data_IF_878774780802
#
_entry.id   IF_878774780802
#
_cell.length_a   1.000
_cell.length_b   1.000
_cell.length_c   1.000
_cell.angle_alpha   90.00
_cell.angle_beta   90.00
_cell.angle_gamma   90.00
#
_symmetry.space_group_name_H-M   'P 1'
#
loop_
_entity.id
_entity.type
_entity.pdbx_description
1 polymer ?
#
# COMPACT_ATOMS: atom_id res chain seq x y z
N UNK A 1 27.89 1.46 -46.55
CA UNK A 1 27.67 1.48 -45.18
C UNK A 1 26.69 0.13 -45.40
N UNK A 2 27.57 -1.29 -44.65
CA UNK A 2 26.54 -2.18 -44.74
C UNK A 2 25.53 -2.47 -43.29
N UNK A 3 24.84 -2.80 -42.96
CA UNK A 3 24.09 -2.53 -41.65
C UNK A 3 24.73 -4.12 -41.26
N UNK A 4 25.34 -3.98 -39.91
CA UNK A 4 25.59 -5.62 -39.36
C UNK A 4 24.53 -5.86 -38.77
N UNK A 5 23.83 -5.49 -37.84
CA UNK A 5 23.29 -5.42 -36.32
C UNK A 5 22.39 -4.40 -36.42
N UNK A 6 20.99 -4.87 -35.79
CA UNK A 6 20.06 -3.80 -35.84
C UNK A 6 19.32 -4.56 -33.99
N UNK A 7 19.63 -3.80 -33.10
CA UNK A 7 18.84 -4.52 -31.62
C UNK A 7 18.32 -3.39 -31.00
N UNK A 8 17.05 -3.57 -29.85
CA UNK A 8 16.74 -2.81 -29.27
C UNK A 8 17.49 -2.42 -27.58
N UNK A 9 17.99 -1.79 -27.42
CA UNK A 9 18.52 -1.49 -25.65
C UNK A 9 17.25 -0.79 -25.19
N UNK A 10 16.94 -1.13 -23.54
CA UNK A 10 16.23 -0.62 -22.80
C UNK A 10 17.17 -0.01 -21.98
N UNK A 11 17.22 1.65 -21.92
CA UNK A 11 18.26 2.78 -21.53
C UNK A 11 17.04 3.27 -20.10
N UNK A 12 17.64 2.94 -19.04
CA UNK A 12 16.84 4.12 -18.02
C UNK A 12 16.76 5.15 -18.53
N UNK A 13 15.61 5.74 -18.05
CA UNK A 13 15.00 7.12 -18.02
C UNK A 13 15.32 8.20 -17.04
N UNK A 14 16.32 9.13 -16.91
CA UNK A 14 16.97 10.69 -16.49
C UNK A 14 16.40 10.67 -15.89
N UNK A 15 14.75 11.39 -16.35
CA UNK A 15 13.81 12.43 -15.74
C UNK A 15 12.35 11.34 -15.86
N UNK A 16 12.22 10.99 -14.94
CA UNK A 16 10.87 9.99 -14.06
C UNK A 16 10.53 11.71 -13.38
N UNK A 17 8.69 11.98 -13.71
CA UNK A 17 8.21 12.41 -13.72
C UNK A 17 8.22 12.50 -11.82
N UNK A 18 8.95 13.51 -10.77
CA UNK A 18 8.16 13.74 -9.63
C UNK A 18 7.16 13.36 -9.03
N UNK A 19 5.67 13.41 -9.51
CA UNK A 19 4.38 13.01 -9.28
C UNK A 19 4.35 11.92 -8.95
N UNK A 20 4.92 10.69 -9.46
CA UNK A 20 4.77 9.16 -9.41
C UNK A 20 5.18 9.25 -7.97
N UNK A 21 6.62 9.42 -7.53
CA UNK A 21 7.43 9.23 -5.94
C UNK A 21 6.52 9.81 -5.15
N UNK A 22 5.77 11.40 -5.45
CA UNK A 22 4.50 12.08 -4.48
C UNK A 22 3.25 11.53 -4.58
N UNK A 23 2.86 10.84 -5.19
CA UNK A 23 1.50 9.98 -5.21
C UNK A 23 1.99 8.86 -4.38
N UNK A 24 3.02 7.75 -4.71
CA UNK A 24 2.82 6.98 -3.73
C UNK A 24 3.30 7.00 -2.30
N UNK A 25 3.93 7.95 -2.12
CA UNK A 25 4.47 8.26 -0.31
C UNK A 25 2.91 9.01 0.03
N UNK A 26 2.21 9.83 -0.50
CA UNK A 26 1.37 10.47 -0.04
C UNK A 26 0.25 9.19 0.35
N UNK A 27 -0.16 8.19 -0.61
CA UNK A 27 -0.90 6.92 -0.53
C UNK A 27 -0.47 5.88 0.97
N UNK A 28 0.53 6.16 1.47
CA UNK A 28 1.24 5.21 2.54
C UNK A 28 1.00 6.26 3.62
N UNK A 29 1.31 7.30 3.39
CA UNK A 29 1.03 8.79 4.67
C UNK A 29 -0.55 8.33 4.51
N UNK A 30 -1.44 8.37 3.94
CA UNK A 30 -3.04 7.98 4.28
C UNK A 30 -2.72 6.91 4.91
N UNK A 31 -2.35 5.62 4.54
CA UNK A 31 -2.83 4.40 5.12
C UNK A 31 -2.41 4.64 6.15
N UNK A 32 -1.45 5.18 6.61
CA UNK A 32 -0.62 4.74 8.06
C UNK A 32 -1.57 6.35 9.10
N UNK A 33 -1.81 7.04 8.79
CA UNK A 33 -3.07 7.98 9.40
C UNK A 33 -4.79 7.50 9.35
N UNK A 34 -4.72 6.68 8.82
CA UNK A 34 -6.40 6.35 8.80
C UNK A 34 -5.82 4.88 9.43
N UNK A 35 -4.78 4.18 9.21
CA UNK A 35 -4.35 2.56 9.97
C UNK A 35 -4.48 2.89 11.19
N UNK A 36 -3.97 4.44 11.99
CA UNK A 36 -3.49 4.68 13.75
C UNK A 36 -5.25 5.28 13.93
N UNK A 37 -5.36 5.81 13.35
CA UNK A 37 -6.93 6.70 13.79
C UNK A 37 -8.20 5.45 14.29
N UNK A 38 -8.25 4.35 13.20
CA UNK A 38 -9.10 3.19 13.04
C UNK A 38 -8.99 2.32 14.22
N UNK A 39 -7.07 2.06 14.14
CA UNK A 39 -6.80 0.79 15.42
C UNK A 39 -7.19 2.04 17.03
N UNK A 40 -6.44 2.99 17.01
CA UNK A 40 -6.95 3.93 18.65
C UNK A 40 -8.54 3.67 18.39
N UNK A 41 -9.26 3.71 17.68
CA UNK A 41 -10.88 4.06 17.89
C UNK A 41 -11.54 2.51 18.35
N UNK A 42 -11.00 1.58 17.76
CA UNK A 42 -11.45 -0.20 18.17
C UNK A 42 -10.50 -0.24 19.92
N UNK A 43 -9.39 0.10 19.82
CA UNK A 43 -9.17 0.34 21.23
C UNK A 43 -9.95 1.33 22.49
N UNK A 44 -10.48 1.91 22.07
CA UNK A 44 -11.10 2.84 22.64
C UNK A 44 -12.54 2.59 23.11
N UNK A 45 -13.04 1.80 21.62
CA UNK A 45 -14.05 1.27 21.70
C UNK A 45 -14.15 -0.14 22.67
N UNK A 46 -13.30 -1.06 22.59
CA UNK A 46 -12.38 -2.07 23.62
C UNK A 46 -12.91 -1.59 25.15
N UNK A 47 -12.42 -0.65 25.48
CA UNK A 47 -11.92 -0.51 26.90
C UNK A 47 -13.28 -0.19 27.33
N UNK A 48 -14.43 0.86 26.14
CA UNK A 48 -15.74 1.17 26.66
C UNK A 48 -16.52 -0.46 27.03
N UNK A 49 -16.05 -1.37 26.29
CA UNK A 49 -17.10 -2.70 26.82
C UNK A 49 -16.31 -3.86 27.69
N UNK A 50 -15.60 -3.14 28.70
CA UNK A 50 -14.83 -4.15 29.24
C UNK A 50 -13.55 -4.96 28.67
N UNK A 51 -13.15 -4.44 28.07
CA UNK A 51 -12.05 -5.23 27.26
C UNK A 51 -13.25 -6.58 26.34
N UNK A 52 -14.27 -6.73 26.28
CA UNK A 52 -14.78 -7.41 25.55
C UNK A 52 -14.72 -7.18 23.72
N UNK A 53 -14.89 -8.32 23.36
CA UNK A 53 -14.90 -8.07 21.76
C UNK A 53 -16.78 -7.80 20.98
N UNK A 54 -16.79 -6.14 20.98
CA UNK A 54 -18.33 -5.97 20.34
C UNK A 54 -18.65 -6.60 19.64
N UNK A 55 -17.59 -6.89 18.26
CA UNK A 55 -18.09 -7.17 16.88
C UNK A 55 -18.55 -8.44 17.19
N UNK A 56 -19.61 -8.56 16.16
CA UNK A 56 -20.36 -9.77 15.90
C UNK A 56 -21.38 -10.04 17.33
N UNK A 57 -21.32 -9.40 18.58
CA UNK A 57 -21.70 -9.71 19.67
C UNK A 57 -23.30 -9.85 20.02
N UNK A 58 -23.87 -10.15 20.32
CA UNK A 58 -25.60 -9.92 20.50
C UNK A 58 -25.53 -10.02 22.11
N UNK A 59 -25.61 -8.42 22.51
CA UNK A 59 -26.03 -8.43 23.72
C UNK A 59 -27.46 -7.95 23.94
N UNK A 60 -28.09 -8.91 25.53
CA UNK A 60 -29.15 -8.73 25.68
C UNK A 60 -29.54 -7.44 26.59
N UNK A 61 -30.04 -5.94 26.02
CA UNK A 61 -30.22 -5.52 27.56
C UNK A 61 -31.02 -5.90 28.57
N UNK A 62 -30.17 -5.59 29.96
CA UNK A 62 -30.87 -6.20 31.55
C UNK A 62 -32.00 -5.34 31.98
N UNK A 63 -33.35 -5.86 31.38
CA UNK A 63 -34.30 -5.11 32.01
C UNK A 63 -34.50 -4.93 33.23
N UNK A 64 -33.38 -3.99 33.81
CA UNK A 64 -34.14 -3.04 34.92
C UNK A 64 -32.42 -2.61 35.47
N UNK A 65 -32.55 -1.09 35.44
CA UNK A 65 -31.65 -0.46 35.81
C UNK A 65 -31.78 -0.17 37.35
N UNK A 66 -32.07 -1.50 37.91
CA UNK A 66 -32.08 -1.34 39.52
C UNK A 66 -32.04 -2.98 40.06
N UNK A 67 -31.76 -3.20 41.26
CA UNK A 67 -30.61 -4.15 41.71
C UNK A 67 -32.24 -5.31 42.08
N UNK A 68 -32.59 -6.29 41.70
CA UNK A 68 -33.54 -7.78 42.40
C UNK A 68 -32.86 -8.74 41.48
N UNK A 69 -32.77 -10.04 42.38
CA UNK A 69 -32.47 -11.17 42.06
C UNK A 69 -33.84 -12.28 41.48
N UNK A 70 -34.41 -11.74 40.38
CA UNK A 70 -35.30 -12.94 40.14
C UNK A 70 -35.24 -13.75 38.98
N UNK A 71 -34.72 -14.87 39.46
CA UNK A 71 -34.33 -16.08 38.88
C UNK A 71 -35.23 -16.55 38.07
N UNK A 72 -34.94 -16.89 36.42
CA UNK A 72 -35.63 -16.85 35.49
C UNK A 72 -34.67 -16.55 33.94
N UNK A 73 -33.91 -17.34 33.60
CA UNK A 73 -33.19 -17.72 32.62
C UNK A 73 -32.75 -16.14 31.54
N UNK A 74 -32.22 -15.36 31.84
CA UNK A 74 -31.47 -14.48 31.19
C UNK A 74 -30.19 -15.35 30.54
N UNK A 75 -30.26 -15.34 29.04
CA UNK A 75 -29.64 -15.70 28.54
C UNK A 75 -27.81 -15.14 29.07
N UNK A 76 -27.12 -15.23 29.39
CA UNK A 76 -25.83 -14.57 29.61
C UNK A 76 -25.75 -13.89 27.97
N UNK A 77 -25.42 -12.63 28.24
CA UNK A 77 -24.83 -12.14 26.56
C UNK A 77 -23.21 -12.44 26.37
N UNK A 78 -23.73 -13.26 25.04
CA UNK A 78 -22.65 -13.88 24.34
C UNK A 78 -22.37 -12.72 23.33
N UNK A 79 -20.87 -13.03 24.14
CA UNK A 79 -19.74 -11.98 23.42
C UNK A 79 -18.80 -13.25 22.51
N UNK A 80 -18.41 -12.86 21.53
CA UNK A 80 -18.05 -13.16 20.17
C UNK A 80 -16.60 -13.08 20.41
N UNK A 81 -15.69 -14.14 19.99
CA UNK A 81 -14.43 -14.52 19.70
C UNK A 81 -13.29 -13.39 19.93
N UNK A 82 -12.49 -13.70 21.04
CA UNK A 82 -11.83 -12.16 21.13
C UNK A 82 -10.18 -11.97 19.90
N UNK A 83 -10.50 -13.08 19.43
CA UNK A 83 -9.18 -13.40 18.09
C UNK A 83 -10.07 -12.31 16.75
N UNK A 84 -11.35 -12.01 16.56
CA UNK A 84 -11.55 -11.68 15.63
C UNK A 84 -11.48 -9.98 16.09
N UNK A 85 -11.25 -9.52 17.05
CA UNK A 85 -11.42 -7.96 17.41
C UNK A 85 -9.60 -7.81 17.28
N UNK A 86 -8.93 -8.84 17.56
CA UNK A 86 -7.50 -8.77 17.90
C UNK A 86 -7.14 -8.80 16.62
N UNK A 87 -7.68 -9.48 15.47
CA UNK A 87 -7.42 -9.69 13.94
C UNK A 87 -7.81 -8.04 13.56
N UNK A 88 -8.48 -7.18 13.54
CA UNK A 88 -8.97 -6.11 13.53
C UNK A 88 -8.19 -4.48 13.88
N UNK A 89 -7.89 -4.53 15.26
CA UNK A 89 -7.17 -4.63 15.82
C UNK A 89 -5.43 -4.17 15.54
N UNK A 90 -4.73 -5.36 15.39
CA UNK A 90 -3.75 -5.62 15.10
C UNK A 90 -3.23 -5.22 13.71
N UNK A 91 -4.10 -5.69 12.88
CA UNK A 91 -3.88 -5.48 11.35
C UNK A 91 -4.18 -3.60 11.07
N UNK A 92 -4.45 -3.02 11.73
CA UNK A 92 -4.92 -1.63 11.81
C UNK A 92 -3.69 -1.08 12.02
N UNK A 93 -3.17 -1.40 13.16
CA UNK A 93 -1.83 -1.03 13.90
C UNK A 93 -0.60 -1.37 12.89
N UNK A 94 -0.38 -2.58 12.66
CA UNK A 94 0.68 -3.01 11.59
C UNK A 94 0.81 -2.09 10.27
N UNK A 95 -0.90 -1.72 10.04
CA UNK A 95 -0.87 -0.81 8.32
C UNK A 95 0.14 0.37 8.60
N UNK A 96 0.00 0.60 10.27
CA UNK A 96 0.99 2.14 10.23
C UNK A 96 2.16 1.76 9.94
N UNK A 97 2.97 0.71 10.76
CA UNK A 97 4.28 0.17 10.85
C UNK A 97 4.75 -0.02 9.56
N UNK A 98 3.82 -0.56 8.54
CA UNK A 98 4.52 -0.96 7.12
C UNK A 98 4.37 -0.09 6.28
N UNK A 99 3.36 1.31 6.50
CA UNK A 99 3.18 2.07 5.76
C UNK A 99 4.33 3.15 5.77
N UNK A 100 4.80 3.23 7.20
CA UNK A 100 5.64 4.30 7.60
C UNK A 100 7.16 4.05 7.02
N UNK A 101 7.58 2.40 7.45
CA UNK A 101 8.40 1.80 6.53
C UNK A 101 8.64 1.52 4.92
N UNK A 102 7.84 1.56 4.27
CA UNK A 102 7.32 1.73 3.10
C UNK A 102 7.69 3.04 2.36
N UNK A 103 7.48 4.08 2.95
CA UNK A 103 7.32 5.79 2.59
C UNK A 103 8.73 6.06 3.03
N UNK A 104 9.55 5.29 4.14
CA UNK A 104 10.89 5.97 4.46
C UNK A 104 11.69 5.64 2.77
N UNK A 105 11.62 3.92 2.44
CA UNK A 105 12.28 3.57 1.63
C UNK A 105 11.91 4.21 0.54
N UNK A 106 10.87 4.40 -0.03
CA UNK A 106 10.10 5.48 -1.14
C UNK A 106 11.00 6.96 -0.93
N UNK A 107 10.96 7.17 0.21
CA UNK A 107 12.11 8.91 0.53
C UNK A 107 13.53 8.45 0.53
N UNK A 108 13.81 7.25 0.76
CA UNK A 108 15.73 7.28 0.73
C UNK A 108 15.84 6.54 -1.15
N UNK A 109 14.89 6.42 -1.91
CA UNK A 109 15.12 6.15 -2.92
C UNK A 109 15.34 6.98 -4.12
N UNK A 110 16.29 7.70 -5.43
CA UNK A 110 16.21 9.03 -5.90
C UNK A 110 14.82 8.72 -6.72
N UNK A 111 15.30 9.84 -7.44
CA UNK A 111 14.41 10.34 -7.88
C UNK A 111 13.59 9.88 -9.38
N UNK A 112 14.10 8.41 -9.54
CA UNK A 112 14.58 7.73 -10.78
C UNK A 112 15.43 7.96 -11.75
N UNK A 113 16.28 7.28 -12.31
CA UNK A 113 16.88 7.21 -13.63
C UNK A 113 18.57 7.00 -13.20
N UNK A 114 19.15 7.18 -13.47
CA UNK A 114 21.41 7.09 -13.53
C UNK A 114 21.54 7.73 -12.80
N UNK A 115 21.43 7.14 -11.15
CA UNK A 115 22.05 7.52 -9.97
C UNK A 115 23.66 7.63 -9.78
N UNK A 116 24.28 8.50 -10.10
CA UNK A 116 25.57 8.57 -9.92
C UNK A 116 25.89 8.60 -8.48
N UNK A 117 25.13 8.10 -7.17
CA UNK A 117 25.46 7.76 -5.99
C UNK A 117 25.93 6.53 -5.54
N UNK A 118 25.78 5.29 -6.30
CA UNK A 118 25.49 3.73 -6.14
C UNK A 118 24.08 3.40 -5.23
N UNK A 119 23.44 4.05 -4.84
CA UNK A 119 22.46 3.44 -4.49
C UNK A 119 21.54 2.68 -5.48
N UNK A 120 20.39 1.75 -4.93
CA UNK A 120 19.95 1.43 -5.49
C UNK A 120 18.67 1.56 -6.66
N UNK A 121 18.67 1.63 -8.04
CA UNK A 121 17.50 1.84 -9.03
C UNK A 121 15.94 1.90 -8.38
N UNK A 122 15.36 3.04 -8.25
CA UNK A 122 14.18 3.10 -7.70
C UNK A 122 12.98 1.76 -8.52
N UNK A 123 13.10 1.10 -9.66
CA UNK A 123 12.25 -0.16 -10.47
C UNK A 123 12.54 -1.28 -9.76
N UNK A 124 13.54 -1.45 -9.22
CA UNK A 124 14.53 -2.83 -8.32
C UNK A 124 13.06 -2.94 -6.95
N UNK A 125 12.70 -1.55 -6.42
CA UNK A 125 12.29 -1.66 -5.23
C UNK A 125 10.47 -1.72 -5.88
N UNK A 126 10.28 -1.37 -6.61
CA UNK A 126 8.77 -1.41 -7.26
C UNK A 126 8.16 -2.95 -7.29
N UNK A 127 8.45 -3.79 -7.63
CA UNK A 127 8.44 -5.09 -7.33
C UNK A 127 8.10 -5.59 -5.99
N UNK A 128 9.18 -5.60 -5.12
CA UNK A 128 8.75 -6.17 -3.71
C UNK A 128 7.85 -5.27 -2.78
N UNK A 129 7.68 -3.99 -3.83
CA UNK A 129 6.95 -3.06 -3.43
C UNK A 129 5.18 -3.60 -3.40
N UNK A 130 5.21 -3.68 -5.06
CA UNK A 130 4.01 -4.38 -5.49
C UNK A 130 3.48 -5.50 -4.55
N UNK A 131 4.35 -6.50 -4.46
CA UNK A 131 3.54 -8.01 -3.60
C UNK A 131 3.24 -7.51 -2.73
N UNK A 132 3.53 -7.04 -2.03
CA UNK A 132 3.52 -6.34 -0.23
C UNK A 132 2.65 -5.56 0.00
N UNK A 133 2.15 -4.96 -0.85
CA UNK A 133 0.70 -3.86 -1.02
C UNK A 133 -0.48 -4.27 -1.77
N UNK A 134 -0.23 -5.58 -2.60
CA UNK A 134 -0.75 -6.34 -2.77
C UNK A 134 -1.97 -7.14 -1.31
N UNK A 135 -0.54 -7.67 -0.91
CA UNK A 135 -0.74 -8.82 0.85
C UNK A 135 -1.59 -8.10 1.53
N UNK A 136 -1.34 -6.93 1.67
CA UNK A 136 -1.89 -6.17 2.60
C UNK A 136 -2.81 -5.41 2.48
N UNK A 137 -3.60 -4.78 1.21
CA UNK A 137 -4.87 -4.96 0.22
C UNK A 137 -5.21 -6.07 0.57
N UNK A 138 -5.18 -7.19 0.81
CA UNK A 138 -5.85 -8.06 0.79
C UNK A 138 -6.44 -8.22 2.85
N UNK A 139 -5.20 -8.19 3.40
CA UNK A 139 -5.50 -8.23 5.00
C UNK A 139 -6.21 -7.41 5.18
N UNK A 140 -6.28 -5.86 4.94
CA UNK A 140 -7.01 -5.00 5.06
C UNK A 140 -8.51 -4.62 4.73
N UNK A 141 -9.15 -5.35 3.49
CA UNK A 141 -9.99 -5.83 3.51
C UNK A 141 -11.35 -6.43 4.03
N UNK A 142 -10.45 -7.70 4.36
CA UNK A 142 -10.71 -8.30 5.01
C UNK A 142 -11.46 -7.99 6.52
N UNK A 143 -10.13 -6.89 7.12
CA UNK A 143 -10.53 -6.70 8.18
C UNK A 143 -11.24 -5.71 8.61
N UNK A 144 -11.55 -4.66 7.56
CA UNK A 144 -12.63 -3.66 6.97
C UNK A 144 -14.02 -4.31 6.69
N UNK A 145 -14.03 -5.76 5.96
CA UNK A 145 -15.02 -6.19 6.28
C UNK A 145 -15.68 -7.19 7.55
N UNK A 146 -15.20 -7.48 8.01
CA UNK A 146 -15.51 -8.20 9.55
C UNK A 146 -15.41 -6.88 10.19
N UNK A 147 -14.58 -5.69 10.64
CA UNK A 147 -15.38 -4.30 11.52
C UNK A 147 -17.02 -4.14 10.63
N UNK A 148 -17.07 -3.72 9.25
CA UNK A 148 -18.59 -3.28 9.35
C UNK A 148 -19.85 -4.19 9.55
N UNK A 149 -19.20 -5.73 8.88
CA UNK A 149 -20.67 -6.52 9.03
C UNK A 149 -20.65 -7.49 10.52
N UNK A 150 -19.37 -6.62 11.48
CA UNK A 150 -19.59 -7.29 13.12
C UNK A 150 -20.08 -6.14 13.86
N UNK A 151 -20.14 -4.26 13.33
CA UNK A 151 -20.89 -3.91 13.94
C UNK A 151 -22.21 -3.20 13.24
N UNK A 152 -22.54 -4.06 11.73
CA UNK A 152 -24.30 -3.95 11.68
C UNK A 152 -24.42 -5.07 12.40
N UNK A 153 -24.14 -6.45 12.40
CA UNK A 153 -24.40 -7.53 13.27
C UNK A 153 -24.85 -6.99 15.15
N UNK A 154 -23.91 -6.64 15.47
CA UNK A 154 -23.97 -5.83 16.97
C UNK A 154 -25.34 -4.65 17.10
N UNK A 155 -25.18 -4.11 15.46
CA UNK A 155 -26.82 -2.96 15.71
C UNK A 155 -27.85 -3.38 15.22
N UNK A 156 -28.07 -4.64 14.18
CA UNK A 156 -28.94 -5.33 13.84
C UNK A 156 -29.97 -6.00 15.13
N UNK A 157 -29.23 -6.23 16.20
CA UNK A 157 -29.41 -7.35 17.25
C UNK A 157 -31.07 -6.83 18.07
N UNK A 158 -31.93 -7.39 17.60
CA UNK A 158 -33.73 -7.18 17.50
C UNK A 158 -33.97 -7.37 18.99
N UNK A 159 -34.06 -5.97 19.47
CA UNK A 159 -34.93 -6.33 21.20
C UNK A 159 -36.51 -5.83 20.80
N UNK A 160 -37.36 -7.35 20.76
CA UNK A 160 -38.50 -7.32 20.66
C UNK A 160 -39.49 -6.33 21.61
N UNK A 161 -38.42 -5.83 22.50
CA UNK A 161 -39.19 -4.41 23.21
C UNK A 161 -39.25 -2.74 22.44
N UNK A 162 -38.60 -2.92 21.43
CA UNK A 162 -38.48 -1.51 20.47
C UNK A 162 -39.60 -1.78 19.55
N UNK A 163 -40.99 -1.76 19.47
CA UNK A 163 -41.63 -2.47 18.28
C UNK A 163 -41.73 -0.62 18.19
N UNK A 164 -41.58 0.36 18.58
CA UNK A 164 -42.86 1.39 18.66
C UNK A 164 -41.18 2.39 18.04
N UNK A 165 -40.28 2.50 18.87
CA UNK A 165 -38.81 3.71 18.32
C UNK A 165 -38.52 3.26 16.62
N UNK A 166 -39.30 3.82 15.83
CA UNK A 166 -38.19 4.28 14.66
C UNK A 166 -37.09 5.17 14.87
N UNK A 167 -36.23 4.52 15.66
CA UNK A 167 -34.64 5.18 15.42
C UNK A 167 -33.61 4.34 14.83
N UNK A 168 -33.24 5.15 13.79
CA UNK A 168 -32.32 4.88 12.95
C UNK A 168 -30.99 4.34 13.43
N UNK A 169 -30.74 4.08 14.33
CA UNK A 169 -29.29 4.30 15.06
C UNK A 169 -29.24 3.00 16.21
N UNK A 170 -28.05 1.94 15.77
CA UNK A 170 -27.79 1.09 16.85
C UNK A 170 -28.27 1.18 18.51
N UNK A 171 -29.89 0.61 18.61
CA UNK A 171 -30.71 1.03 19.85
C UNK A 171 -30.07 0.43 20.86
N UNK A 172 -28.94 -0.59 20.86
CA UNK A 172 -28.99 -1.68 21.92
C UNK A 172 -27.78 -0.58 22.41
N UNK A 173 -27.09 0.21 21.69
CA UNK A 173 -26.12 1.31 22.37
C UNK A 173 -26.62 1.85 23.34
N UNK A 174 -28.03 2.60 22.86
CA UNK A 174 -28.91 3.47 23.82
C UNK A 174 -29.01 3.02 25.09
N UNK A 175 -29.52 1.42 25.69
CA UNK A 175 -29.91 0.79 26.48
C UNK A 175 -28.51 0.78 26.92
N UNK A 176 -27.44 0.33 27.01
CA UNK A 176 -26.48 0.11 27.25
C UNK A 176 -25.61 1.18 28.09
N UNK A 177 -25.51 2.05 27.21
CA UNK A 177 -24.43 3.18 28.15
C UNK A 177 -25.39 5.01 27.31
N UNK A 178 -26.29 4.53 28.45
CA UNK A 178 -27.01 6.08 28.51
C UNK A 178 -26.58 7.46 28.13
N UNK A 179 -25.17 7.42 29.06
CA UNK A 179 -24.38 8.35 29.72
C UNK A 179 -23.60 9.01 28.23
N UNK A 180 -23.25 7.89 27.53
CA UNK A 180 -21.90 8.08 26.09
C UNK A 180 -22.58 7.55 24.58
N UNK A 181 -24.08 7.86 24.78
CA UNK A 181 -24.47 7.01 23.70
C UNK A 181 -23.72 8.01 22.07
N UNK A 182 -23.68 9.26 22.32
CA UNK A 182 -23.65 10.09 20.90
C UNK A 182 -21.95 9.57 20.60
N UNK A 183 -21.41 9.38 21.92
CA UNK A 183 -19.87 9.90 21.67
C UNK A 183 -19.39 8.12 21.35
N UNK A 184 -19.81 7.19 21.46
CA UNK A 184 -19.70 5.88 21.08
C UNK A 184 -20.47 5.45 19.86
N UNK A 185 -21.32 6.35 19.62
CA UNK A 185 -22.03 5.96 17.77
C UNK A 185 -20.94 6.57 16.99
N UNK A 186 -20.30 8.28 17.34
CA UNK A 186 -19.70 8.58 16.67
C UNK A 186 -18.14 7.94 16.13
N UNK A 187 -18.07 6.84 17.38
CA UNK A 187 -16.72 5.98 17.14
C UNK A 187 -16.55 5.08 16.78
N UNK A 188 -17.81 4.15 16.31
CA UNK A 188 -18.22 3.60 15.38
C UNK A 188 -18.39 3.83 14.12
N UNK A 189 -19.12 4.82 13.88
CA UNK A 189 -18.58 5.72 12.39
C UNK A 189 -17.82 5.99 12.03
N UNK A 190 -16.45 6.07 13.16
CA UNK A 190 -15.54 6.78 12.47
C UNK A 190 -14.63 5.55 12.43
N UNK A 191 -14.77 4.26 12.90
CA UNK A 191 -13.93 3.29 12.63
C UNK A 191 -14.52 2.45 11.33
N UNK A 192 -15.60 2.30 11.24
CA UNK A 192 -15.91 1.96 9.78
C UNK A 192 -15.33 2.91 8.13
N UNK A 193 -15.56 4.18 8.83
CA UNK A 193 -15.07 5.16 7.81
C UNK A 193 -13.16 5.02 7.47
N UNK A 194 -12.87 5.20 8.63
CA UNK A 194 -10.97 4.57 8.72
C UNK A 194 -10.74 3.42 8.13
N UNK A 195 -11.53 2.66 8.48
CA UNK A 195 -11.36 1.18 8.23
C UNK A 195 -11.25 1.33 6.05
N UNK A 196 -12.07 1.80 5.75
CA UNK A 196 -12.61 1.33 4.16
C UNK A 196 -11.57 2.38 3.67
N UNK A 197 -10.97 3.40 4.52
CA UNK A 197 -10.60 4.58 3.99
C UNK A 197 -8.40 4.05 3.87
N UNK A 198 -8.54 2.85 4.88
CA UNK A 198 -7.05 2.40 4.96
C UNK A 198 -6.79 1.51 4.22
N UNK A 199 -8.30 0.77 3.53
CA UNK A 199 -8.08 -0.07 2.15
C UNK A 199 -8.13 0.40 1.41
N UNK A 200 -8.57 1.54 1.24
CA UNK A 200 -8.56 2.50 -0.60
C UNK A 200 -7.35 2.77 -0.49
N UNK A 201 -6.71 3.23 0.10
CA UNK A 201 -4.65 4.05 0.35
C UNK A 201 -4.14 2.76 0.17
N UNK A 202 -4.33 1.53 0.67
CA UNK A 202 -3.23 0.61 -0.09
C UNK A 202 -3.65 -0.06 -1.18
N UNK A 203 -5.03 0.18 -1.89
CA UNK A 203 -5.58 -0.56 -3.58
C UNK A 203 -4.51 0.86 -4.04
N UNK A 204 -4.26 2.36 -3.90
CA UNK A 204 -3.97 3.16 -4.11
C UNK A 204 -2.31 2.82 -4.50
N UNK A 205 -1.96 2.67 -3.27
CA UNK A 205 -0.50 2.36 -3.03
C UNK A 205 -0.24 1.10 -3.97
N UNK A 206 -1.04 -0.10 -4.25
CA UNK A 206 -0.98 -1.13 -4.85
C UNK A 206 -0.59 -1.00 -6.94
N UNK A 207 -1.44 0.17 -7.12
CA UNK A 207 -1.99 0.27 -8.48
C UNK A 207 -1.26 1.72 -8.57
N UNK A 208 -0.84 2.56 -8.36
CA UNK A 208 0.30 2.99 -8.76
C UNK A 208 1.40 2.08 -9.30
N UNK A 209 2.30 1.78 -8.12
CA UNK A 209 3.33 0.65 -8.88
C UNK A 209 2.92 -0.46 -9.63
N UNK A 210 1.93 -0.65 -9.68
CA UNK A 210 1.10 -1.09 -11.14
C UNK A 210 1.01 -1.06 -12.41
N UNK A 211 0.82 0.40 -12.31
CA UNK A 211 0.59 1.08 -13.75
C UNK A 211 2.01 1.24 -14.27
N UNK A 212 3.05 1.89 -13.32
CA UNK A 212 4.31 1.93 -13.45
C UNK A 212 5.08 1.11 -14.48
N UNK A 213 5.36 -0.32 -13.81
CA UNK A 213 5.62 -1.14 -14.51
C UNK A 213 5.18 -1.58 -16.19
N UNK A 214 3.13 -1.84 -16.05
CA UNK A 214 2.30 -2.22 -17.25
C UNK A 214 3.00 -1.11 -18.50
N UNK A 215 3.25 0.24 -18.26
CA UNK A 215 3.32 1.40 -18.84
C UNK A 215 5.25 1.73 -19.37
N UNK A 216 6.22 0.57 -18.38
CA UNK A 216 7.24 1.19 -18.50
C UNK A 216 7.88 2.36 -18.18
N UNK A 217 7.56 3.10 -17.54
CA UNK A 217 7.39 4.17 -17.56
C UNK A 217 8.71 4.78 -17.37
N UNK A 218 9.71 3.72 -16.34
CA UNK A 218 10.96 4.00 -16.17
C UNK A 218 11.94 3.87 -17.03
N UNK A 219 11.32 3.07 -18.25
CA UNK A 219 12.96 2.50 -19.46
C UNK A 219 12.15 3.79 -20.48
N UNK A 220 13.36 3.91 -21.52
CA UNK A 220 13.28 4.30 -22.85
C UNK A 220 14.03 3.14 -23.33
N UNK A 221 13.29 2.78 -24.44
CA UNK A 221 13.74 1.93 -25.58
C UNK A 221 14.56 3.06 -26.95
N UNK A 222 15.29 2.50 -26.91
CA UNK A 222 16.67 2.93 -28.10
C UNK A 222 16.86 2.56 -28.78
N UNK A 223 16.67 1.81 -30.14
CA UNK A 223 16.86 1.54 -31.48
C UNK A 223 18.86 1.74 -31.84
N UNK A 224 19.40 0.45 -31.83
CA UNK A 224 20.46 0.86 -32.09
C UNK A 224 21.35 0.07 -33.34
N UNK A 225 21.72 0.55 -34.64
CA UNK A 225 21.93 0.35 -35.61
C UNK A 225 23.33 0.47 -36.02
N UNK A 226 24.06 -0.71 -35.86
CA UNK A 226 25.80 -1.15 -36.00
C UNK A 226 25.97 -1.39 -37.21
N UNK A 227 26.91 0.12 -38.22
CA UNK A 227 27.00 -0.14 -39.37
C UNK A 227 28.44 -0.73 -39.82
N UNK A 228 29.14 -1.47 -40.53
CA UNK A 228 30.02 -2.03 -40.75
C UNK A 228 30.85 -0.70 -42.05
N UNK A 229 32.08 -0.55 -40.82
CA UNK A 229 33.18 -0.14 -41.40
C UNK A 229 34.07 -0.48 -43.10
N UNK A 230 33.18 -1.21 -43.95
CA UNK A 230 33.99 -1.70 -44.90
C UNK A 230 34.47 -0.35 -45.45
N UNK A 231 35.68 -0.18 -45.83
CA UNK A 231 36.38 1.01 -46.92
C UNK A 231 36.65 2.81 -46.89
N UNK A 232 36.96 3.11 -45.21
CA UNK A 232 37.36 4.14 -45.34
C UNK A 232 38.67 3.79 -44.59
N UNK A 233 39.52 3.74 -45.99
CA UNK A 233 40.71 3.33 -45.90
C UNK A 233 40.97 4.40 -47.00
N UNK A 234 41.21 5.13 -47.27
CA UNK A 234 41.53 6.85 -47.50
C UNK A 234 40.45 8.20 -47.58
N UNK A 235 41.15 8.73 -46.90
CA UNK A 235 40.71 10.29 -46.27
C UNK A 235 40.03 10.55 -45.16
N UNK A 236 41.08 10.74 -44.15
CA UNK A 236 40.50 11.78 -42.94
C UNK A 236 39.21 10.96 -41.78
N UNK A 237 39.27 10.98 -40.60
CA UNK A 237 39.11 10.99 -39.39
C UNK A 237 37.54 11.55 -39.70
N UNK A 238 36.35 10.80 -40.03
CA UNK A 238 35.01 11.50 -39.67
C UNK A 238 34.66 10.16 -38.61
N UNK A 239 34.17 10.89 -38.12
CA UNK A 239 33.39 10.88 -36.38
C UNK A 239 32.58 9.60 -37.33
N UNK A 240 32.38 8.53 -36.58
CA UNK A 240 30.94 7.97 -36.58
C UNK A 240 29.56 8.70 -36.25
N UNK A 241 29.05 9.04 -37.05
CA UNK A 241 27.62 9.46 -36.84
C UNK A 241 26.53 8.19 -36.81
N UNK A 242 26.47 8.53 -35.26
CA UNK A 242 25.86 7.74 -34.13
C UNK A 242 24.32 8.96 -34.84
N UNK A 243 23.25 8.36 -35.68
CA UNK A 243 21.81 9.23 -36.00
C UNK A 243 21.04 9.03 -34.70
N UNK A 244 21.43 10.67 -34.23
CA UNK A 244 20.75 11.57 -33.68
C UNK A 244 18.95 11.10 -32.84
N UNK A 245 19.41 10.85 -31.78
CA UNK A 245 18.85 11.59 -30.35
C UNK A 245 19.43 11.88 -29.62
N UNK A 246 20.65 12.75 -29.82
CA UNK A 246 21.50 13.84 -28.53
C UNK A 246 22.16 12.68 -27.41
N UNK A 247 23.16 11.98 -27.85
CA UNK A 247 24.34 12.20 -26.92
C UNK A 247 25.37 10.92 -27.44
N UNK A 248 26.73 11.61 -27.98
CA UNK A 248 27.38 11.13 -28.84
C UNK A 248 28.50 10.70 -27.73
N UNK A 249 28.24 8.58 -26.87
CA UNK A 249 28.71 8.24 -26.44
C UNK A 249 30.27 7.57 -27.16
N UNK A 250 31.50 7.70 -27.24
CA UNK A 250 32.69 7.64 -27.80
C UNK A 250 32.77 5.76 -27.05
N UNK A 251 32.81 5.10 -27.56
CA UNK A 251 33.42 3.46 -27.78
C UNK A 251 34.58 3.34 -28.25
N UNK A 252 35.28 3.35 -26.93
CA UNK A 252 36.82 3.01 -27.55
C UNK A 252 36.34 1.13 -27.21
N UNK A 253 36.71 0.80 -28.76
CA UNK A 253 37.53 -0.80 -28.85
C UNK A 253 38.90 -0.87 -28.50
N UNK A 254 38.79 -1.43 -27.63
CA UNK A 254 40.60 -1.92 -27.29
C UNK A 254 40.87 -2.78 -28.24
N UNK A 255 41.41 -2.80 -29.23
CA UNK A 255 42.11 -3.81 -29.93
C UNK A 255 42.69 -4.50 -29.64
N UNK A 256 42.95 -5.52 -28.92
CA UNK A 256 44.08 -6.56 -28.64
C UNK A 256 44.93 -7.03 -29.60
N UNK A 257 45.61 -6.02 -30.10
CA UNK A 257 46.62 -6.31 -30.69
C UNK A 257 48.36 -6.31 -30.43
N UNK A 258 48.42 -7.90 -29.95
CA UNK A 258 49.18 -8.32 -29.35
C UNK A 258 50.64 -8.55 -30.11
N UNK A 259 51.28 -7.61 -30.51
CA UNK A 259 52.56 -7.49 -31.63
C UNK A 259 53.28 -8.44 -30.62
N UNK A 260 54.02 -9.78 -31.11
CA UNK A 260 54.96 -10.59 -30.45
C UNK A 260 56.58 -9.85 -31.26
N UNK A 261 57.25 -8.94 -30.44
CA UNK A 261 58.70 -8.95 -30.71
C UNK A 261 59.55 -9.58 -29.83
N UNK A 262 60.75 -10.41 -30.52
CA UNK A 262 62.02 -10.84 -29.64
C UNK A 262 62.94 -10.24 -29.15
N UNK A 263 63.32 -10.16 -28.17
CA UNK A 263 65.17 -9.57 -27.78
C UNK A 263 65.70 -10.76 -27.59
N UNK A 264 66.76 -10.70 -28.49
CA UNK A 264 68.13 -11.14 -28.55
C UNK A 264 68.99 -9.91 -28.62
N UNK A 265 70.50 -10.10 -27.76
CA UNK A 265 71.10 -9.67 -27.35
C UNK A 265 71.18 -8.83 -25.67
#
# INVERSE_FOLDING_TARGET
MVLLEEYFELQETENVSFIWKAAQIASYILAAGFGIICGYILAVLRVTFDNKCFLYSKVHPDARGDLRIQNEQFNESIWFNSMSCDYCQYSMVSSFIFATIWAAFFLMCGKGGKSNTGLPQPWRIALPALMFNFMYFVISIVAALEIYNGINVFCETPNDFISDIRLHNCAILHLYYMAKFKTTMIHLDIAIKSAWMTTLSWLLAFVIPLIRILFVIDFKIYKVSVYGADSLNNSNEEVLSVTEFDEKRRVRFISSGGESHLHED
#
